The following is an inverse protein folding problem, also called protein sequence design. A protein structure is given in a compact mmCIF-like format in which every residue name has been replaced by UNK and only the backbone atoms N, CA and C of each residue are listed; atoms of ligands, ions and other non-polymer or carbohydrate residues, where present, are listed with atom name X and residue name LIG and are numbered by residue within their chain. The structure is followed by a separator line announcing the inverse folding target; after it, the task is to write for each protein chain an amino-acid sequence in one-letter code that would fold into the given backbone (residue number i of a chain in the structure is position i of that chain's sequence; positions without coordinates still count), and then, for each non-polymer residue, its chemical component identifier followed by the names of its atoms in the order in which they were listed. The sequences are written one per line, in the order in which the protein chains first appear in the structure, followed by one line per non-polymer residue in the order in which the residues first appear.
data_IF_813746373393
#
_entry.id   IF_813746373393
#
_cell.length_a   1.000
_cell.length_b   1.000
_cell.length_c   1.000
_cell.angle_alpha   90.00
_cell.angle_beta   90.00
_cell.angle_gamma   90.00
#
_symmetry.space_group_name_H-M   'P 1'
#
loop_
_entity.id
_entity.type
_entity.pdbx_description
1 polymer ?
#
# COMPACT_ATOMS: atom_id res chain seq x y z
N UNK A 1 4.31 7.49 -15.79
CA UNK A 1 3.57 6.30 -15.97
C UNK A 1 4.34 5.34 -15.70
N UNK A 2 4.11 4.28 -14.95
CA UNK A 2 5.34 3.05 -14.59
C UNK A 2 4.13 1.86 -15.64
N UNK A 3 4.62 1.82 -16.92
CA UNK A 3 4.54 0.73 -17.93
C UNK A 3 4.67 -0.47 -17.40
N UNK A 4 3.85 -1.11 -16.60
CA UNK A 4 3.79 -2.73 -16.11
C UNK A 4 3.19 -3.43 -17.76
N UNK A 5 3.92 -4.32 -17.94
CA UNK A 5 3.47 -4.93 -19.29
C UNK A 5 2.37 -5.55 -19.38
N UNK A 6 1.08 -4.93 -19.90
CA UNK A 6 -0.01 -5.67 -20.69
C UNK A 6 -0.47 -6.64 -21.06
N UNK A 7 0.01 -7.62 -20.10
CA UNK A 7 -0.07 -9.45 -20.84
C UNK A 7 -1.68 -9.47 -20.47
N UNK A 8 -2.50 -9.71 -21.69
CA UNK A 8 -3.89 -10.03 -21.62
C UNK A 8 -4.35 -11.77 -20.95
N UNK A 9 -4.38 -11.81 -19.58
CA UNK A 9 -4.24 -13.03 -19.35
C UNK A 9 -5.25 -13.50 -18.94
N UNK A 10 -5.90 -14.87 -18.58
CA UNK A 10 -7.17 -14.99 -18.65
C UNK A 10 -7.44 -14.83 -17.08
N UNK A 11 -8.58 -14.37 -17.20
CA UNK A 11 -9.39 -13.53 -15.86
C UNK A 11 -9.72 -14.70 -14.78
N UNK A 12 -9.15 -15.93 -14.62
CA UNK A 12 -9.80 -17.38 -13.95
C UNK A 12 -8.24 -17.54 -12.83
N UNK A 13 -7.56 -16.64 -12.95
CA UNK A 13 -6.52 -16.84 -11.84
C UNK A 13 -6.04 -16.37 -10.63
N UNK A 14 -6.75 -15.29 -10.44
CA UNK A 14 -7.03 -14.31 -9.39
C UNK A 14 -8.18 -14.11 -8.52
N UNK A 15 -8.50 -13.86 -7.86
CA UNK A 15 -10.07 -13.41 -7.09
C UNK A 15 -9.52 -11.76 -6.35
N UNK A 16 -10.67 -10.74 -6.68
CA UNK A 16 -10.45 -9.59 -6.28
C UNK A 16 -11.62 -8.89 -6.12
N UNK A 17 -11.90 -8.22 -5.04
CA UNK A 17 -12.48 -6.96 -4.74
C UNK A 17 -12.70 -6.13 -3.24
N UNK A 18 -13.61 -5.44 -3.31
CA UNK A 18 -13.18 -4.94 -2.21
C UNK A 18 -13.79 -5.62 -0.58
N UNK A 19 -13.12 -5.56 0.29
CA UNK A 19 -13.16 -5.37 1.67
C UNK A 19 -13.19 -4.38 2.93
N UNK A 20 -13.90 -5.21 4.04
CA UNK A 20 -13.67 -3.82 4.83
C UNK A 20 -12.48 -4.55 6.10
N UNK A 21 -11.82 -4.28 6.21
CA UNK A 21 -10.96 -3.78 7.72
C UNK A 21 -10.85 -3.26 8.79
N UNK A 22 -10.22 -3.75 9.78
CA UNK A 22 -10.44 -2.84 11.19
C UNK A 22 -9.03 -2.60 11.71
N UNK A 23 -8.85 -1.53 12.26
CA UNK A 23 -8.17 -1.13 12.39
C UNK A 23 -8.03 -1.61 13.98
N UNK A 24 -6.80 -1.15 14.62
CA UNK A 24 -6.35 -1.59 16.32
C UNK A 24 -7.27 -0.51 17.18
N UNK A 25 -7.55 0.62 16.72
CA UNK A 25 -8.21 1.25 17.46
C UNK A 25 -10.32 1.50 17.07
N UNK A 26 -10.61 0.04 16.52
CA UNK A 26 -12.32 0.02 16.03
C UNK A 26 -12.07 0.67 14.79
N UNK A 27 -11.41 1.41 14.28
CA UNK A 27 -12.01 2.17 12.60
C UNK A 27 -12.04 1.15 11.71
N UNK A 28 -13.13 1.35 10.87
CA UNK A 28 -13.24 0.44 9.78
C UNK A 28 -12.60 1.19 8.70
N UNK A 29 -12.18 0.49 7.45
CA UNK A 29 -11.75 1.18 6.27
C UNK A 29 -11.99 0.20 5.39
N UNK A 30 -12.19 0.71 4.12
CA UNK A 30 -12.44 0.06 2.77
C UNK A 30 -10.70 -0.39 2.51
N UNK A 31 -11.05 -1.55 1.78
CA UNK A 31 -9.86 -1.65 0.85
C UNK A 31 -10.09 -2.46 0.24
N UNK A 32 -9.02 -2.51 -0.94
CA UNK A 32 -9.23 -3.79 -2.29
C UNK A 32 -8.09 -4.42 -1.98
N UNK A 33 -8.72 -6.16 -2.28
CA UNK A 33 -8.17 -7.18 -2.11
C UNK A 33 -7.98 -7.70 -3.23
N UNK A 34 -7.02 -8.39 -4.01
CA UNK A 34 -6.44 -8.92 -4.89
C UNK A 34 -5.85 -10.62 -4.39
N UNK A 35 -6.07 -11.55 -4.57
CA UNK A 35 -5.68 -13.12 -4.08
C UNK A 35 -5.53 -13.67 -5.01
N UNK A 36 -4.08 -14.55 -5.15
CA UNK A 36 -4.10 -15.90 -6.29
C UNK A 36 -5.14 -16.89 -6.18
N UNK A 37 -5.85 -17.77 -6.91
CA UNK A 37 -6.40 -19.13 -6.49
C UNK A 37 -5.17 -20.02 -6.10
N UNK A 38 -3.85 -20.15 -6.67
CA UNK A 38 -2.77 -20.73 -6.23
C UNK A 38 -2.30 -20.83 -5.11
N UNK A 39 -1.62 -21.27 -4.17
CA UNK A 39 -0.66 -20.83 -3.09
C UNK A 39 -0.30 -19.68 -2.94
N UNK A 40 -0.21 -18.55 -2.06
CA UNK A 40 -0.24 -17.77 -1.82
C UNK A 40 1.47 -17.54 -1.18
N UNK A 41 2.28 -16.37 -1.77
CA UNK A 41 3.70 -16.59 -1.69
C UNK A 41 4.34 -15.90 -0.54
N UNK A 42 2.98 -15.50 0.11
CA UNK A 42 2.87 -13.88 1.34
C UNK A 42 2.05 -12.99 0.76
N UNK A 43 1.64 -12.19 2.08
CA UNK A 43 0.95 -11.53 2.14
C UNK A 43 1.85 -10.10 1.38
N UNK A 44 0.98 -8.84 1.21
CA UNK A 44 1.42 -7.82 0.15
C UNK A 44 0.75 -6.42 0.37
N UNK A 45 0.74 -6.06 1.57
CA UNK A 45 0.50 -4.70 1.42
C UNK A 45 0.92 -3.55 0.45
N UNK A 46 -0.27 -2.40 -0.54
CA UNK A 46 0.78 -1.78 -1.66
C UNK A 46 -0.14 -0.17 -0.30
N UNK A 47 0.49 0.36 -1.09
CA UNK A 47 0.49 2.12 0.06
C UNK A 47 0.01 3.08 -0.91
N UNK A 48 -0.75 3.50 -1.30
CA UNK A 48 -1.42 4.90 -2.36
C UNK A 48 -0.43 5.82 -2.29
N UNK A 49 -0.61 6.51 -3.09
CA UNK A 49 -0.15 8.05 -3.35
C UNK A 49 -1.21 8.99 -2.80
N UNK A 50 -1.22 10.32 -3.21
CA UNK A 50 -1.65 11.61 -2.57
C UNK A 50 -3.02 11.50 -3.01
N UNK A 51 -3.29 10.52 -4.23
CA UNK A 51 -4.59 10.50 -5.37
C UNK A 51 -5.85 9.40 -4.52
N UNK A 52 -5.69 8.77 -3.31
CA UNK A 52 -6.67 7.57 -2.90
C UNK A 52 -6.32 6.48 -3.39
N UNK A 53 -7.11 5.14 -3.08
CA UNK A 53 -7.19 3.92 -3.85
C UNK A 53 -7.81 3.83 -5.17
N UNK A 54 -6.48 4.14 -6.23
CA UNK A 54 -7.06 4.98 -7.94
C UNK A 54 -6.93 3.31 -7.84
N UNK A 55 -7.84 3.20 -8.99
CA UNK A 55 -7.94 2.34 -10.14
C UNK A 55 -6.55 1.80 -10.87
N UNK A 56 -5.45 2.45 -10.92
CA UNK A 56 -4.02 2.50 -11.71
C UNK A 56 -3.56 1.37 -9.98
N UNK A 57 -3.86 1.54 -8.82
CA UNK A 57 -3.29 0.99 -7.80
C UNK A 57 -4.23 -0.56 -7.23
N UNK A 58 -5.35 -0.27 -7.73
CA UNK A 58 -5.99 -1.57 -7.47
C UNK A 58 -5.53 -2.27 -8.77
N UNK A 59 -5.20 -2.21 -10.24
CA UNK A 59 -4.28 -3.17 -10.90
C UNK A 59 -3.06 -3.31 -10.90
N UNK A 60 -2.33 -2.52 -10.10
CA UNK A 60 -1.25 -3.14 -9.14
C UNK A 60 -0.95 -4.24 -8.43
N UNK A 61 -2.29 -4.37 -7.88
CA UNK A 61 -2.37 -5.04 -6.70
C UNK A 61 -3.08 -6.65 -7.33
N UNK A 62 -3.88 -6.55 -8.78
CA UNK A 62 -3.92 -7.88 -9.21
C UNK A 62 -2.89 -8.07 -9.95
N UNK A 63 -1.99 -7.17 -10.49
CA UNK A 63 -0.86 -8.05 -10.96
C UNK A 63 0.07 -8.54 -10.11
N UNK A 64 0.56 -8.06 -8.69
CA UNK A 64 1.06 -8.43 -7.81
C UNK A 64 0.03 -10.08 -7.28
N UNK A 65 -0.91 -10.06 -7.42
CA UNK A 65 -1.80 -11.58 -7.40
C UNK A 65 -1.61 -12.55 -8.44
N UNK A 66 -1.31 -12.41 -9.29
CA UNK A 66 -0.81 -12.70 -10.54
C UNK A 66 0.62 -13.30 -10.60
N UNK A 67 0.92 -12.22 -9.73
CA UNK A 67 2.48 -12.93 -9.58
C UNK A 67 2.90 -13.99 -8.07
N UNK A 68 1.65 -13.98 -7.48
CA UNK A 68 1.27 -15.00 -6.56
C UNK A 68 1.32 -14.41 -5.01
N UNK A 69 1.29 -13.34 -4.87
CA UNK A 69 1.17 -12.47 -3.51
C UNK A 69 -0.32 -12.15 -3.11
N UNK A 70 -0.94 -12.53 -1.67
CA UNK A 70 -2.71 -12.34 -1.27
C UNK A 70 -2.21 -10.51 -1.11
N UNK A 71 -2.54 -9.56 -1.86
CA UNK A 71 -2.07 -8.33 -1.98
C UNK A 71 -3.44 -7.31 -1.65
N UNK A 72 -3.47 -6.61 -1.02
CA UNK A 72 -4.25 -5.65 -0.44
C UNK A 72 -4.03 -4.29 -0.52
N UNK A 73 -4.72 -3.36 -0.94
CA UNK A 73 -4.90 -1.83 -0.92
C UNK A 73 -5.79 -1.21 -0.12
N UNK A 74 -5.35 -0.53 1.17
CA UNK A 74 -5.87 0.41 2.22
C UNK A 74 -6.66 1.64 1.36
N UNK A 75 -7.76 1.85 1.48
CA UNK A 75 -8.35 3.09 1.41
C UNK A 75 -8.01 4.63 2.77
N UNK A 76 -6.35 5.05 2.74
CA UNK A 76 -5.85 5.11 3.86
C UNK A 76 -6.98 6.95 4.05
N UNK A 77 -7.37 7.59 2.97
CA UNK A 77 -8.05 8.72 3.11
C UNK A 77 -9.52 8.18 3.77
N UNK A 78 -9.93 7.35 4.20
CA UNK A 78 -11.03 7.10 4.75
C UNK A 78 -11.43 7.75 6.69
N UNK A 79 -10.39 7.92 6.72
CA UNK A 79 -10.22 8.93 7.97
C UNK A 79 -10.50 10.33 7.94
N UNK A 80 -10.54 10.63 7.07
CA UNK A 80 -10.73 11.85 6.57
C UNK A 80 -11.87 12.59 5.59
N UNK A 81 -12.21 11.41 4.18
CA UNK A 81 -13.02 11.48 3.46
C UNK A 81 -13.62 9.79 2.66
N UNK A 82 -13.85 9.63 3.28
CA UNK A 82 -14.45 8.22 2.93
C UNK A 82 -14.65 7.86 1.37
N UNK A 83 -14.08 7.13 0.79
CA UNK A 83 -14.53 6.75 -0.59
C UNK A 83 -13.73 7.48 -2.06
N UNK A 84 -12.98 8.25 -0.87
CA UNK A 84 -12.25 9.41 -1.74
C UNK A 84 -11.69 8.96 -2.85
N UNK A 85 -10.89 9.63 -4.18
CA UNK A 85 -9.81 9.33 -5.09
C UNK A 85 -9.64 10.83 -5.70
N UNK A 86 -8.70 11.07 -5.40
CA UNK A 86 -8.70 12.48 -6.00
C UNK A 86 -8.06 12.50 -7.39
N UNK A 87 -8.50 13.33 -8.30
CA UNK A 87 -8.25 13.53 -9.60
C UNK A 87 -6.30 13.94 -9.75
N UNK A 88 -6.18 13.09 -11.09
CA UNK A 88 -4.25 13.52 -10.84
C UNK A 88 -3.94 14.90 -11.26
N UNK A 89 -4.92 15.52 -11.58
CA UNK A 89 -4.82 16.89 -12.22
C UNK A 89 -5.05 17.85 -10.85
N UNK A 90 -5.16 17.61 -9.68
CA UNK A 90 -5.23 18.01 -8.26
C UNK A 90 -4.57 17.46 -7.31
N UNK A 91 -3.61 17.66 -7.76
CA UNK A 91 -2.16 17.38 -6.26
C UNK A 91 -2.64 18.33 -5.22
N UNK A 92 -2.53 19.03 -5.30
CA UNK A 92 -3.46 20.03 -3.64
C UNK A 92 -4.25 19.74 -3.38
N UNK A 93 -5.48 19.06 -3.55
CA UNK A 93 -6.57 18.27 -2.93
C UNK A 93 -5.70 17.63 -2.10
N UNK A 94 -5.34 16.30 -3.14
CA UNK A 94 -4.65 15.13 -2.10
C UNK A 94 -3.71 15.90 -1.23
N UNK A 95 -2.76 16.66 -1.29
CA UNK A 95 -1.87 16.74 -0.08
C UNK A 95 -2.50 17.44 0.83
N UNK A 96 -3.76 18.14 0.74
CA UNK A 96 -4.35 18.71 1.60
C UNK A 96 -5.19 17.34 2.77
N UNK A 97 -5.41 16.78 1.93
CA UNK A 97 -6.18 15.39 2.65
C UNK A 97 -4.98 14.57 3.02
N UNK A 98 -4.06 14.51 3.04
CA UNK A 98 -2.90 13.61 3.55
C UNK A 98 -2.26 14.75 4.38
N UNK A 99 -2.70 16.44 4.88
CA UNK A 99 -2.29 16.95 5.60
C UNK A 99 -3.66 16.72 7.04
N UNK A 100 -4.98 15.98 6.60
CA UNK A 100 -6.03 15.84 7.85
C UNK A 100 -5.34 14.48 8.53
N UNK A 101 -4.64 13.66 7.64
CA UNK A 101 -4.33 12.37 8.47
C UNK A 101 -3.35 12.25 9.58
N UNK A 102 -3.74 11.82 10.90
CA UNK A 102 -3.05 11.44 11.71
C UNK A 102 -1.95 10.50 11.62
N UNK A 103 -0.56 10.38 11.32
CA UNK A 103 0.35 9.57 10.94
C UNK A 103 0.46 8.28 12.49
N UNK A 104 0.06 8.34 13.72
CA UNK A 104 -0.08 7.06 14.09
C UNK A 104 -1.33 6.25 13.71
N UNK A 105 -2.54 6.74 13.64
CA UNK A 105 -3.28 6.41 13.18
C UNK A 105 -3.96 5.70 12.15
N UNK A 106 -2.97 6.38 10.60
CA UNK A 106 -2.68 5.91 9.66
C UNK A 106 -1.55 4.69 9.63
N UNK A 107 -1.02 4.38 10.64
CA UNK A 107 0.00 3.04 11.09
C UNK A 107 -0.73 1.94 11.32
N UNK A 108 -2.11 2.34 11.99
CA UNK A 108 -2.70 1.24 12.48
C UNK A 108 -3.77 0.96 11.67
N UNK A 109 -3.85 1.28 10.21
CA UNK A 109 -4.43 1.03 9.06
C UNK A 109 -3.47 0.27 8.18
N UNK A 110 -2.65 0.12 8.28
CA UNK A 110 -1.44 -0.50 7.53
C UNK A 110 -1.24 -2.15 8.67
N UNK A 111 -0.95 -1.63 9.97
CA UNK A 111 -1.15 -2.99 10.51
C UNK A 111 -2.37 -3.62 10.26
N UNK A 112 -3.62 -2.99 10.07
CA UNK A 112 -4.95 -3.55 10.08
C UNK A 112 -4.81 -4.63 8.52
N UNK A 113 -4.37 -3.80 7.47
CA UNK A 113 -3.92 -4.10 6.32
C UNK A 113 -2.95 -5.62 6.26
N UNK A 114 -2.08 -5.15 6.70
CA UNK A 114 -0.82 -6.63 6.68
C UNK A 114 -1.80 -7.71 7.61
N UNK A 115 -2.34 -7.49 8.38
CA UNK A 115 -3.14 -8.48 9.33
C UNK A 115 -4.06 -9.49 8.35
N UNK A 116 -4.79 -8.51 7.38
CA UNK A 116 -5.76 -8.78 6.86
C UNK A 116 -5.29 -10.05 5.56
N UNK A 117 -4.01 -10.06 5.29
CA UNK A 117 -3.29 -11.05 4.11
C UNK A 117 -2.11 -11.58 5.03
N UNK A 118 -2.31 -11.67 6.12
CA UNK A 118 -1.15 -12.68 6.82
C UNK A 118 -1.30 -13.83 6.69
N UNK A 119 -0.67 -14.85 5.99
CA UNK A 119 -1.33 -16.12 5.92
C UNK A 119 0.02 -17.26 6.45
N UNK A 120 0.81 -16.60 7.57
CA UNK A 120 2.12 -17.13 8.15
C UNK A 120 3.17 -17.41 7.57
N UNK A 121 2.84 -16.71 5.88
CA UNK A 121 4.45 -16.56 5.21
C UNK A 121 5.40 -15.00 5.33
N UNK A 122 4.36 -14.48 6.09
CA UNK A 122 4.83 -12.78 6.44
C UNK A 122 4.59 -11.84 5.14
N UNK A 123 4.74 -10.88 6.05
CA UNK A 123 3.28 -9.54 5.19
C UNK A 123 5.09 -8.73 4.31
N UNK A 124 4.58 -8.24 3.21
CA UNK A 124 5.53 -7.18 2.82
C UNK A 124 4.83 -6.15 2.29
N UNK A 125 5.40 -5.07 2.19
CA UNK A 125 4.77 -3.27 2.16
C UNK A 125 5.60 -3.17 0.46
N UNK A 126 4.64 -2.48 0.14
CA UNK A 126 4.95 -1.74 -1.28
C UNK A 126 4.76 -0.21 -1.62
N UNK A 127 4.81 0.48 -1.32
CA UNK A 127 4.27 2.42 -1.28
C UNK A 127 5.06 2.92 -2.68
N UNK A 128 3.93 3.88 -2.87
CA UNK A 128 4.27 4.78 -4.09
C UNK A 128 4.15 6.29 -3.54
N UNK A 129 5.34 6.96 -3.61
CA UNK A 129 5.14 8.77 -3.28
C UNK A 129 4.99 8.69 -2.05
N UNK A 130 4.28 9.51 -1.54
CA UNK A 130 3.55 9.12 -0.21
C UNK A 130 3.61 7.84 0.72
N UNK A 131 2.39 7.03 0.05
CA UNK A 131 2.85 5.41 0.33
C UNK A 131 4.22 5.17 0.74
N UNK A 132 5.32 5.54 -0.15
CA UNK A 132 6.78 5.09 -0.17
C UNK A 132 7.20 5.36 0.92
N UNK A 133 7.06 6.64 1.67
CA UNK A 133 7.47 7.52 3.17
C UNK A 133 6.56 6.50 3.88
N UNK A 134 5.43 6.17 4.09
CA UNK A 134 5.12 5.12 4.74
C UNK A 134 5.48 3.86 4.88
N UNK A 135 5.58 2.74 3.60
CA UNK A 135 6.45 1.92 3.38
C UNK A 135 7.59 1.65 4.10
N UNK A 136 8.13 2.69 4.52
CA UNK A 136 9.53 2.95 4.70
C UNK A 136 9.02 3.01 6.91
N UNK A 137 8.25 3.95 6.54
CA UNK A 137 7.63 4.04 7.93
C UNK A 137 7.23 2.81 9.19
N UNK A 138 6.79 1.89 7.82
CA UNK A 138 6.13 0.77 8.46
C UNK A 138 7.09 -0.08 8.77
N UNK A 139 8.41 -0.50 8.06
CA UNK A 139 9.21 -1.12 8.17
C UNK A 139 10.29 -1.27 9.53
N UNK A 140 9.43 0.24 10.30
CA UNK A 140 10.50 -0.08 11.48
C UNK A 140 9.47 -0.48 12.93
N UNK A 141 8.27 -0.15 12.37
CA UNK A 141 7.05 -0.27 13.34
C UNK A 141 6.34 -1.48 13.55
N UNK A 142 6.32 -2.29 11.83
CA UNK A 142 5.59 -3.76 11.98
C UNK A 142 6.53 -4.50 11.70
N UNK A 143 6.44 -5.64 12.27
CA UNK A 143 6.90 -7.05 11.54
C UNK A 143 6.53 -7.19 10.17
N UNK A 144 7.78 -6.71 9.61
CA UNK A 144 6.98 -7.09 8.02
C UNK A 144 8.80 -7.79 7.05
N UNK A 145 8.32 -8.38 6.23
CA UNK A 145 9.15 -9.51 5.65
C UNK A 145 10.34 -8.81 4.91
N UNK A 146 9.47 -7.54 4.18
CA UNK A 146 10.26 -6.26 3.28
C UNK A 146 9.88 -5.50 3.22
N UNK A 147 10.21 -3.96 3.00
CA UNK A 147 9.54 -2.76 2.52
C UNK A 147 9.92 -2.10 1.16
N UNK A 148 9.44 -1.69 0.18
CA UNK A 148 9.95 -1.13 -0.72
C UNK A 148 9.25 0.00 -0.98
N UNK A 149 9.82 1.22 -1.00
CA UNK A 149 9.49 2.61 -1.35
C UNK A 149 9.92 2.58 -2.59
N UNK A 150 8.92 3.19 -3.84
CA UNK A 150 9.07 3.89 -4.93
C UNK A 150 8.81 5.57 -4.82
N UNK A 151 9.85 5.77 -5.24
CA UNK A 151 9.92 7.41 -5.37
C UNK A 151 9.38 8.42 -3.82
N UNK A 152 9.79 7.31 -2.92
CA UNK A 152 9.15 8.10 -1.42
C UNK A 152 9.24 9.32 -1.00
N UNK A 153 7.96 10.13 -0.62
CA UNK A 153 8.68 11.05 -0.29
C UNK A 153 8.87 10.96 1.19
N UNK A 154 9.12 12.33 2.27
CA UNK A 154 9.78 12.15 3.95
C UNK A 154 10.80 11.27 4.16
N UNK A 155 11.61 10.76 3.02
CA UNK A 155 12.46 9.45 3.46
C UNK A 155 13.68 9.56 4.48
N UNK A 156 14.02 10.96 4.46
CA UNK A 156 14.62 11.73 5.46
C UNK A 156 14.46 11.96 6.71
N UNK A 157 13.24 11.73 7.16
CA UNK A 157 12.55 11.92 8.07
C UNK A 157 12.59 10.64 9.33
N UNK A 158 12.54 9.32 8.09
CA UNK A 158 12.15 8.15 8.33
C UNK A 158 13.40 7.05 8.76
N UNK A 159 14.63 8.47 8.43
CA UNK A 159 15.98 7.29 8.09
C UNK A 159 17.07 6.92 9.73
N UNK A 160 15.99 7.97 10.63
CA UNK A 160 17.04 8.03 11.70
C UNK A 160 16.75 6.85 12.54
N UNK A 161 15.84 6.04 12.25
CA UNK A 161 15.50 4.37 13.49
C UNK A 161 16.49 3.30 12.03
N UNK A 162 16.84 2.97 12.45
CA UNK A 162 17.25 1.11 11.32
C UNK A 162 16.00 0.56 11.03
N UNK A 163 15.90 0.34 9.60
CA UNK A 163 14.77 -0.52 9.53
C UNK A 163 14.39 -2.01 10.37
N UNK A 164 13.67 -2.63 10.76
CA UNK A 164 13.77 -3.89 11.51
C UNK A 164 13.65 -4.68 10.16
N UNK A 165 13.34 -4.54 9.11
CA UNK A 165 13.16 -5.32 7.90
C UNK A 165 13.55 -4.74 6.92
N UNK A 166 14.60 -5.76 5.65
CA UNK A 166 15.35 -5.55 4.54
C UNK A 166 14.62 -4.30 4.23
N UNK A 167 15.02 -3.08 3.59
CA UNK A 167 13.87 -2.19 2.79
C UNK A 167 14.78 -1.52 1.55
N UNK A 168 14.71 -1.54 0.80
CA UNK A 168 15.17 -0.88 -0.31
C UNK A 168 13.86 0.30 -1.16
N UNK A 169 15.26 1.49 -1.14
CA UNK A 169 14.30 2.89 -2.01
C UNK A 169 15.71 3.08 -2.94
N UNK A 170 14.60 3.11 -4.34
CA UNK A 170 15.07 3.55 -5.81
C UNK A 170 14.93 5.23 -5.49
N UNK A 171 15.73 5.58 -5.43
CA UNK A 171 15.90 7.06 -6.09
C UNK A 171 16.48 6.97 -7.12
N UNK A 172 15.53 7.76 -8.06
CA UNK A 172 16.30 7.85 -9.44
C UNK A 172 16.96 8.82 -8.81
N UNK A 173 18.39 8.89 -8.88
CA UNK A 173 19.43 10.39 -8.93
C UNK A 173 19.21 11.08 -10.54
N UNK A 174 18.59 12.78 -10.28
CA UNK A 174 18.61 12.83 -11.62
C UNK A 174 20.27 12.72 -12.05
N UNK A 175 20.63 12.79 -12.41
CA UNK A 175 22.09 13.12 -13.69
C UNK A 175 22.01 14.69 -14.29
#
# INVERSE_FOLDING_TARGET
MILFPRKRLPCNRIEGGSITITAGDGFQLAAFAARPRSRSKGGLVILQEIFGATDQLKSVARSCALDGFDAVLPALFDRAAPDTVVPFDDPDGGRALVGRLDPEKTMLDIAAAANAVDDGRGVSVLGFCWGGGLALRAATELDLRAAVSYYGTRLASFRTSRPAAPCSSTSVRRT
#
